data_IF_915465000268
#
_entry.id   IF_915465000268
#
_cell.length_a   1.000
_cell.length_b   1.000
_cell.length_c   1.000
_cell.angle_alpha   90.00
_cell.angle_beta   90.00
_cell.angle_gamma   90.00
#
_symmetry.space_group_name_H-M   'P 1'
#
loop_
_entity.id
_entity.type
_entity.pdbx_description
1 polymer ?
#
# COMPACT_ATOMS: atom_id res chain seq x y z
N UNK A 1 -11.35 8.48 22.86
CA UNK A 1 -10.57 9.77 22.12
C UNK A 1 -9.35 9.37 21.67
N UNK A 2 -8.21 8.46 21.94
CA UNK A 2 -6.81 8.42 21.54
C UNK A 2 -6.85 7.07 20.40
N UNK A 3 -8.15 6.61 20.54
CA UNK A 3 -7.78 5.89 18.93
C UNK A 3 -8.37 6.58 18.13
N UNK A 4 -9.48 7.53 17.76
CA UNK A 4 -9.94 7.93 16.73
C UNK A 4 -8.71 9.13 16.31
N UNK A 5 -7.93 9.67 17.32
CA UNK A 5 -6.33 10.62 16.79
C UNK A 5 -5.37 9.31 16.40
N UNK A 6 -5.12 8.38 16.58
CA UNK A 6 -4.26 7.42 16.10
C UNK A 6 -4.99 7.15 14.31
N UNK A 7 -6.30 6.73 13.90
CA UNK A 7 -6.82 6.70 12.77
C UNK A 7 -6.79 7.72 11.72
N UNK A 8 -6.74 8.65 12.68
CA UNK A 8 -6.61 9.81 11.70
C UNK A 8 -5.21 10.20 11.47
N UNK A 9 -4.26 10.04 11.68
CA UNK A 9 -2.60 10.19 11.57
C UNK A 9 -2.29 8.60 10.73
N UNK A 10 -2.84 7.65 10.43
CA UNK A 10 -3.06 6.54 10.29
C UNK A 10 -3.34 7.08 8.42
N UNK A 11 -4.72 7.62 8.42
CA UNK A 11 -5.50 7.93 7.40
C UNK A 11 -4.18 9.16 6.42
N UNK A 12 -3.69 9.86 7.55
CA UNK A 12 -3.05 10.93 6.47
C UNK A 12 -1.63 10.24 5.83
N UNK A 13 -1.24 9.59 6.52
CA UNK A 13 0.18 9.02 6.30
C UNK A 13 -0.37 7.67 5.08
N UNK A 14 -1.49 7.11 4.91
CA UNK A 14 -2.06 6.61 3.66
C UNK A 14 -1.64 7.77 2.61
N UNK A 15 -2.85 8.75 2.50
CA UNK A 15 -2.56 9.93 1.75
C UNK A 15 -1.15 10.62 1.51
N UNK A 16 -0.01 10.18 2.29
CA UNK A 16 0.92 10.77 1.86
C UNK A 16 1.48 9.77 1.13
N UNK A 17 1.48 8.12 1.59
CA UNK A 17 1.66 7.55 0.82
C UNK A 17 1.44 7.04 -0.74
N UNK A 18 0.26 7.54 -0.90
CA UNK A 18 -0.34 7.53 -2.03
C UNK A 18 0.24 8.84 -3.14
N UNK A 19 0.71 8.99 -2.80
CA UNK A 19 1.40 10.66 -3.54
C UNK A 19 2.69 10.23 -4.34
N UNK A 20 3.29 8.91 -3.96
CA UNK A 20 3.90 8.75 -5.33
C UNK A 20 4.20 6.69 -5.06
N UNK A 21 4.56 6.53 -6.43
CA UNK A 21 4.30 4.89 -6.54
C UNK A 21 5.61 4.17 -5.35
N UNK A 22 7.16 4.92 -4.96
CA UNK A 22 7.59 4.31 -3.90
C UNK A 22 6.96 4.65 -2.78
N UNK A 23 6.44 5.71 -2.57
CA UNK A 23 6.06 5.81 -1.05
C UNK A 23 4.86 4.75 -0.64
N UNK A 24 4.00 4.52 -1.59
CA UNK A 24 3.11 3.52 -0.95
C UNK A 24 3.69 2.08 -1.14
N UNK A 25 4.27 1.68 -2.02
CA UNK A 25 5.44 0.57 -1.90
C UNK A 25 6.20 0.72 -0.23
N UNK A 26 7.06 1.35 -0.17
CA UNK A 26 7.44 1.33 1.46
C UNK A 26 6.70 1.49 2.52
N UNK A 27 5.09 2.03 1.97
CA UNK A 27 4.12 1.98 2.97
C UNK A 27 3.13 0.69 3.53
N UNK A 28 3.42 -0.33 2.61
CA UNK A 28 2.69 -1.50 2.30
C UNK A 28 3.70 -2.30 3.42
N UNK A 29 4.94 -2.62 2.62
CA UNK A 29 6.43 -2.75 3.76
C UNK A 29 6.23 -2.58 4.84
N UNK A 30 6.27 -1.60 5.54
CA UNK A 30 6.06 -0.83 6.92
C UNK A 30 4.76 -1.38 7.30
N UNK A 31 3.61 -1.94 6.76
CA UNK A 31 2.50 -2.58 7.00
C UNK A 31 2.31 -4.27 7.48
N UNK A 32 3.58 -4.56 6.81
CA UNK A 32 3.95 -5.86 7.25
C UNK A 32 3.27 -6.69 5.60
N UNK A 33 3.33 -6.23 4.68
CA UNK A 33 3.17 -6.78 3.45
C UNK A 33 4.31 -6.97 2.89
N UNK A 34 4.62 -8.60 2.28
CA UNK A 34 5.91 -8.92 1.98
C UNK A 34 6.23 -8.38 0.51
N UNK A 35 7.10 -7.65 -0.11
CA UNK A 35 6.89 -7.12 -1.44
C UNK A 35 8.57 -7.14 -1.75
N UNK A 36 8.41 -7.97 -3.08
CA UNK A 36 9.90 -7.86 -3.97
C UNK A 36 10.52 -6.89 -4.58
N UNK A 37 11.46 -7.08 -5.16
CA UNK A 37 12.13 -6.00 -5.96
C UNK A 37 11.60 -5.87 -7.28
N UNK A 38 12.19 -4.54 -7.71
CA UNK A 38 11.75 -3.98 -9.05
C UNK A 38 10.20 -4.26 -9.69
N UNK A 39 9.80 -3.45 -8.83
CA UNK A 39 8.08 -3.31 -8.76
C UNK A 39 7.87 -1.93 -9.55
N UNK A 40 6.99 -2.63 -10.54
CA UNK A 40 6.64 -1.05 -11.46
C UNK A 40 5.04 -0.63 -10.74
N UNK A 41 4.80 0.59 -10.28
CA UNK A 41 3.15 0.50 -10.27
C UNK A 41 3.20 2.04 -10.88
N UNK A 42 1.74 2.05 -11.21
CA UNK A 42 0.92 3.15 -12.05
C UNK A 42 1.26 4.18 -11.72
N UNK A 43 1.58 5.68 -11.94
CA UNK A 43 1.55 6.71 -10.92
C UNK A 43 0.52 7.19 -10.57
N UNK A 44 -0.88 6.80 -11.26
CA UNK A 44 -2.14 7.22 -10.50
C UNK A 44 -2.45 5.76 -9.62
N UNK A 45 -1.65 6.01 -8.58
CA UNK A 45 -1.39 5.15 -7.39
C UNK A 45 -2.69 4.82 -6.80
N UNK A 46 -3.63 5.96 -6.22
CA UNK A 46 -5.00 6.13 -5.88
C UNK A 46 -5.80 5.15 -6.12
N UNK A 47 -5.97 4.72 -7.94
CA UNK A 47 -6.75 3.66 -8.32
C UNK A 47 -6.35 2.39 -8.27
N UNK A 48 -4.66 1.92 -7.44
CA UNK A 48 -4.52 1.04 -6.63
C UNK A 48 -5.12 0.51 -5.38
N UNK A 49 -5.94 -0.41 -4.51
CA UNK A 49 -6.73 -0.97 -3.75
C UNK A 49 -5.61 -2.08 -3.12
N UNK A 50 -4.92 -2.29 -1.73
CA UNK A 50 -4.61 -2.95 -1.60
C UNK A 50 -5.21 -3.07 0.24
N UNK A 51 -6.13 -4.15 0.37
CA UNK A 51 -6.26 -4.69 1.72
C UNK A 51 -5.41 -4.99 2.70
N UNK A 52 -5.29 -4.33 3.58
CA UNK A 52 -3.99 -4.44 4.74
C UNK A 52 -4.41 -4.74 6.21
N UNK A 53 -5.64 -5.43 6.26
CA UNK A 53 -6.33 -5.70 7.22
C UNK A 53 -5.49 -6.98 8.06
N UNK A 54 -4.94 -7.94 6.81
CA UNK A 54 -4.35 -9.17 7.04
C UNK A 54 -3.17 -9.34 6.11
N UNK A 55 -1.89 -8.66 6.41
CA UNK A 55 -0.82 -7.88 5.56
C UNK A 55 -0.12 -9.50 5.30
N UNK A 56 -0.11 -10.15 6.31
CA UNK A 56 0.59 -11.39 6.00
C UNK A 56 0.20 -12.71 5.11
N UNK A 57 -1.21 -12.10 4.43
CA UNK A 57 -1.43 -12.61 3.72
C UNK A 57 -1.09 -12.82 2.09
N UNK A 58 -0.81 -11.27 1.80
CA UNK A 58 -0.31 -10.98 0.65
C UNK A 58 1.52 -11.31 0.69
N UNK A 59 1.92 -11.98 -0.45
CA UNK A 59 3.34 -11.67 -1.15
C UNK A 59 3.06 -10.81 -2.80
N UNK A 60 3.76 -10.18 -2.62
CA UNK A 60 4.33 -9.57 -4.15
C UNK A 60 5.81 -9.91 -4.51
N UNK A 61 5.85 -10.56 -5.53
CA UNK A 61 6.86 -11.03 -5.94
C UNK A 61 7.77 -9.74 -6.70
N UNK A 62 9.07 -10.30 -6.99
CA UNK A 62 10.03 -9.30 -7.95
C UNK A 62 9.50 -9.58 -9.41
N UNK A 63 10.07 -7.91 -9.84
CA UNK A 63 9.98 -7.36 -11.30
C UNK A 63 8.31 -7.95 -11.71
N UNK A 64 7.06 -7.42 -10.73
CA UNK A 64 5.93 -7.19 -11.16
C UNK A 64 5.51 -5.72 -11.44
N UNK A 65 4.49 -5.96 -12.37
CA UNK A 65 3.56 -4.80 -12.61
C UNK A 65 1.93 -4.44 -11.66
N UNK A 66 1.94 -3.33 -11.33
CA UNK A 66 0.76 -2.87 -10.26
C UNK A 66 -0.08 -2.03 -11.77
N UNK A 67 -0.84 -2.26 -12.13
CA UNK A 67 -1.74 -1.52 -12.97
C UNK A 67 -2.57 -0.67 -12.26
N UNK A 68 -3.53 -0.01 -13.15
CA UNK A 68 -4.48 1.01 -12.76
C UNK A 68 -5.43 -0.18 -12.04
N UNK A 69 -6.53 0.48 -11.16
CA UNK A 69 -7.55 -0.25 -11.25
C UNK A 69 -7.56 -1.33 -10.43
N UNK A 70 -5.82 -1.74 -10.07
CA UNK A 70 -5.78 -3.21 -9.38
C UNK A 70 -5.95 -3.16 -8.09
N UNK A 71 -7.14 -4.21 -7.68
CA UNK A 71 -8.16 -4.27 -6.41
C UNK A 71 -7.13 -5.60 -5.71
N UNK A 72 -6.80 -6.08 -4.41
CA UNK A 72 -5.89 -6.83 -4.11
C UNK A 72 -6.91 -7.06 -2.78
N UNK A 73 -7.94 -8.04 -2.00
CA UNK A 73 -8.64 -8.00 -1.17
C UNK A 73 -8.44 -9.57 -0.39
N UNK A 74 -8.60 -9.44 1.32
CA UNK A 74 -7.85 -10.53 1.77
C UNK A 74 -8.82 -10.53 3.14
#
# INVERSE_FOLDING_TARGET
MIKRFKNKLENLKLRWARTSPKRYLSFLRKKGVVIGDNIWMTPDVKTVSIDITRPSLIEIGSNVRLNKNLTILT
#
